data_IF_787443917021
#
_entry.id   IF_787443917021
#
_cell.length_a   1.000
_cell.length_b   1.000
_cell.length_c   1.000
_cell.angle_alpha   90.00
_cell.angle_beta   90.00
_cell.angle_gamma   90.00
#
_symmetry.space_group_name_H-M   'P 1'
#
loop_
_entity.id
_entity.type
_entity.pdbx_description
1 polymer ?
#
# COMPACT_ATOMS: atom_id res chain seq x y z
N UNK A 1 -9.81 7.85 66.83
CA UNK A 1 -8.48 8.73 66.76
C UNK A 1 -8.00 8.70 65.52
N UNK A 2 -7.90 9.73 64.91
CA UNK A 2 -8.81 11.23 65.06
C UNK A 2 -8.99 11.83 63.28
N UNK A 3 -9.81 11.86 62.67
CA UNK A 3 -10.42 12.20 61.46
C UNK A 3 -9.73 13.65 61.25
N UNK A 4 -9.22 13.81 61.98
CA UNK A 4 -8.25 15.37 62.26
C UNK A 4 -6.93 15.88 61.68
N UNK A 5 -6.42 15.06 60.56
CA UNK A 5 -5.23 15.20 59.71
C UNK A 5 -5.52 15.55 58.47
N UNK A 6 -4.88 17.10 58.74
CA UNK A 6 -5.32 17.47 57.04
C UNK A 6 -5.07 16.59 55.81
N UNK A 7 -4.40 15.79 56.02
CA UNK A 7 -3.86 14.98 54.56
C UNK A 7 -4.94 13.51 54.50
N UNK A 8 -5.85 13.61 55.34
CA UNK A 8 -7.35 12.60 55.65
C UNK A 8 -8.46 13.19 55.47
N UNK A 9 -8.89 14.50 54.88
CA UNK A 9 -9.79 15.15 54.52
C UNK A 9 -10.09 14.40 53.33
N UNK A 10 -11.40 14.03 53.09
CA UNK A 10 -11.94 13.67 52.05
C UNK A 10 -11.78 14.59 50.51
N UNK A 11 -11.65 15.82 50.99
CA UNK A 11 -11.72 16.85 49.36
C UNK A 11 -10.32 16.37 49.03
N UNK A 12 -9.21 16.67 50.20
CA UNK A 12 -8.06 16.69 49.68
C UNK A 12 -7.53 14.90 49.06
N UNK A 13 -8.22 14.26 49.22
CA UNK A 13 -8.20 12.72 49.18
C UNK A 13 -8.62 12.67 47.33
N UNK A 14 -9.70 13.46 47.49
CA UNK A 14 -10.48 13.54 45.75
C UNK A 14 -9.54 14.13 45.18
N UNK A 15 -8.70 15.16 45.66
CA UNK A 15 -8.21 16.21 44.70
C UNK A 15 -6.36 15.28 44.40
N UNK A 16 -5.97 14.73 45.16
CA UNK A 16 -5.19 13.88 45.24
C UNK A 16 -5.27 12.71 43.97
N UNK A 17 -6.42 12.25 43.92
CA UNK A 17 -6.67 10.91 43.34
C UNK A 17 -6.83 11.75 41.80
N UNK A 18 -7.72 12.84 41.62
CA UNK A 18 -7.71 13.45 40.90
C UNK A 18 -6.88 14.26 39.84
N UNK A 19 -5.63 14.42 40.44
CA UNK A 19 -4.46 14.87 39.73
C UNK A 19 -3.39 13.71 39.61
N UNK A 20 -3.52 12.59 39.85
CA UNK A 20 -3.14 11.01 39.79
C UNK A 20 -3.76 10.49 38.56
N UNK A 21 -4.65 10.44 38.78
CA UNK A 21 -5.61 9.80 37.39
C UNK A 21 -5.98 10.50 36.27
N UNK A 22 -5.70 11.65 36.17
CA UNK A 22 -6.22 12.76 35.35
C UNK A 22 -5.46 12.96 33.87
N UNK A 23 -4.63 12.40 34.55
CA UNK A 23 -3.83 12.43 32.82
C UNK A 23 -4.12 11.24 32.15
N UNK A 24 -4.18 10.16 32.57
CA UNK A 24 -4.75 8.67 32.00
C UNK A 24 -6.25 8.64 32.19
N UNK A 25 -7.06 9.36 32.58
CA UNK A 25 -8.41 9.89 32.36
C UNK A 25 -8.33 10.65 31.23
N UNK A 26 -7.52 11.30 30.48
CA UNK A 26 -7.68 12.36 29.68
C UNK A 26 -7.46 11.28 28.43
N UNK A 27 -6.39 10.43 28.67
CA UNK A 27 -5.99 9.84 27.16
C UNK A 27 -6.70 8.91 26.68
N UNK A 28 -8.19 8.60 27.92
CA UNK A 28 -8.86 7.25 27.62
C UNK A 28 -10.63 8.02 27.24
N UNK A 29 -10.37 9.50 27.61
CA UNK A 29 -11.53 9.94 27.65
C UNK A 29 -11.89 10.92 25.98
N UNK A 30 -10.72 11.17 25.72
CA UNK A 30 -10.39 11.78 24.16
C UNK A 30 -11.54 11.29 23.24
N UNK A 31 -12.70 11.89 22.63
CA UNK A 31 -13.80 11.97 21.97
C UNK A 31 -12.37 11.68 20.78
N UNK A 32 -12.54 9.89 20.39
CA UNK A 32 -12.14 9.71 18.89
C UNK A 32 -13.38 10.29 17.56
N UNK A 33 -13.07 9.78 16.57
CA UNK A 33 -13.56 10.59 15.10
C UNK A 33 -14.98 10.09 14.81
N UNK A 34 -15.33 9.16 16.35
CA UNK A 34 -16.76 8.69 15.09
C UNK A 34 -16.77 7.32 15.15
N UNK A 35 -17.55 7.03 14.32
CA UNK A 35 -17.81 5.62 14.04
C UNK A 35 -17.91 5.41 11.98
N UNK A 36 -18.11 7.21 11.52
CA UNK A 36 -18.50 7.22 9.93
C UNK A 36 -17.50 8.71 9.79
N UNK A 37 -16.26 8.65 9.95
CA UNK A 37 -15.94 9.92 10.06
C UNK A 37 -15.73 10.30 8.05
N UNK A 38 -15.86 11.55 8.16
CA UNK A 38 -15.78 12.10 6.89
C UNK A 38 -14.24 11.98 6.03
N UNK A 39 -14.00 12.12 4.53
CA UNK A 39 -12.96 11.81 4.18
C UNK A 39 -12.73 13.39 3.92
N UNK A 40 -11.57 14.28 4.61
CA UNK A 40 -11.13 15.64 3.89
C UNK A 40 -10.68 15.76 2.51
N UNK A 41 -10.60 15.97 1.32
CA UNK A 41 -9.71 15.65 0.59
C UNK A 41 -8.84 16.89 0.31
N UNK A 42 -8.50 17.73 1.18
CA UNK A 42 -7.25 19.00 1.13
C UNK A 42 -5.74 18.36 1.91
N UNK A 43 -4.89 18.84 1.14
CA UNK A 43 -3.92 18.28 1.18
C UNK A 43 -2.80 18.96 1.52
N UNK A 44 -3.36 19.50 2.55
CA UNK A 44 -2.63 19.85 4.08
C UNK A 44 -3.10 19.71 4.87
N UNK A 45 -4.15 18.85 4.88
CA UNK A 45 -5.06 17.96 5.96
C UNK A 45 -4.25 16.74 6.24
N UNK A 46 -3.25 16.34 7.05
CA UNK A 46 -2.88 15.23 7.17
C UNK A 46 -3.92 14.52 8.40
N UNK A 47 -3.67 13.08 8.10
CA UNK A 47 -4.55 12.54 9.33
C UNK A 47 -3.92 12.41 10.48
N UNK A 48 -4.09 12.24 11.62
CA UNK A 48 -3.26 12.21 12.96
C UNK A 48 -2.91 10.87 13.47
N UNK A 49 -4.85 10.32 13.35
CA UNK A 49 -5.30 9.32 13.99
C UNK A 49 -6.42 8.58 13.11
N UNK A 50 -6.92 7.30 12.89
CA UNK A 50 -7.54 6.61 12.07
C UNK A 50 -8.99 7.71 11.87
N UNK A 51 -9.10 7.56 10.11
CA UNK A 51 -10.30 8.21 9.93
C UNK A 51 -11.05 7.41 8.73
N UNK A 52 -11.16 7.91 8.08
CA UNK A 52 -12.15 7.58 6.72
C UNK A 52 -10.99 6.37 5.69
N UNK A 53 -10.07 6.03 6.39
CA UNK A 53 -8.87 4.73 5.66
C UNK A 53 -9.43 3.89 5.98
N UNK A 54 -9.89 3.42 7.10
CA UNK A 54 -9.93 2.16 7.98
C UNK A 54 -11.43 1.29 6.99
N UNK A 55 -10.67 -0.06 6.72
CA UNK A 55 -11.24 -1.57 6.12
C UNK A 55 -12.25 -1.84 7.22
N UNK A 56 -13.28 -2.37 6.55
CA UNK A 56 -14.25 -3.31 7.47
C UNK A 56 -13.75 -4.82 8.07
N UNK A 57 -12.72 -5.12 7.38
CA UNK A 57 -11.76 -6.27 7.98
C UNK A 57 -10.55 -5.74 7.76
N UNK A 58 -10.74 -4.98 9.06
CA UNK A 58 -8.83 -4.38 9.26
C UNK A 58 -8.35 -5.41 10.53
N UNK A 59 -8.56 -6.13 11.42
CA UNK A 59 -7.94 -7.24 11.87
C UNK A 59 -7.34 -8.39 10.99
N UNK A 60 -7.97 -8.80 10.23
CA UNK A 60 -8.08 -9.91 9.24
C UNK A 60 -6.72 -9.40 8.43
N UNK A 61 -7.14 -8.02 7.18
CA UNK A 61 -5.62 -7.37 6.72
C UNK A 61 -4.54 -7.50 7.49
N UNK A 62 -4.70 -6.88 8.68
CA UNK A 62 -3.34 -6.83 9.59
C UNK A 62 -2.88 -8.56 10.17
N UNK A 63 -3.60 -9.31 10.52
CA UNK A 63 -2.71 -10.77 10.44
C UNK A 63 -2.54 -11.19 9.04
N UNK A 64 -2.87 -10.52 7.63
CA UNK A 64 -2.64 -11.39 6.56
C UNK A 64 -1.26 -10.20 6.19
N UNK A 65 -1.10 -9.11 6.40
CA UNK A 65 0.08 -8.58 6.38
C UNK A 65 1.14 -8.82 7.12
N UNK A 66 0.88 -9.19 8.53
CA UNK A 66 2.13 -9.95 9.42
C UNK A 66 2.06 -11.51 8.95
N UNK A 67 1.36 -12.01 7.76
CA UNK A 67 1.52 -13.21 7.14
C UNK A 67 1.40 -14.30 8.24
N UNK A 68 0.41 -13.75 9.25
CA UNK A 68 -0.07 -15.07 10.84
C UNK A 68 -0.77 -16.38 9.77
N UNK A 69 -0.96 -16.06 8.75
CA UNK A 69 -1.81 -17.90 8.50
C UNK A 69 -1.21 -18.63 7.70
N UNK A 70 0.11 -18.39 7.33
CA UNK A 70 1.19 -19.29 7.31
C UNK A 70 2.42 -19.69 8.27
N UNK A 71 2.88 -21.27 8.15
CA UNK A 71 3.56 -21.49 8.94
C UNK A 71 5.16 -21.65 7.82
N UNK A 72 6.07 -21.32 8.67
CA UNK A 72 7.35 -21.19 8.20
C UNK A 72 7.87 -22.83 6.88
N UNK A 73 8.17 -22.71 6.44
CA UNK A 73 8.03 -24.07 5.04
C UNK A 73 9.81 -23.91 4.75
N UNK A 74 10.52 -24.68 4.12
CA UNK A 74 11.34 -25.73 3.60
C UNK A 74 11.18 -25.47 2.18
N UNK A 75 10.91 -24.43 1.26
CA UNK A 75 10.44 -24.30 -0.46
C UNK A 75 9.36 -25.35 -1.04
N UNK A 76 8.76 -25.48 0.09
CA UNK A 76 7.67 -26.36 -0.45
C UNK A 76 6.34 -26.30 -1.06
N UNK A 77 6.36 -25.43 -2.49
CA UNK A 77 5.18 -24.84 -2.79
C UNK A 77 3.77 -25.68 -2.51
N UNK A 78 3.81 -27.15 -2.65
CA UNK A 78 2.72 -27.91 -2.16
C UNK A 78 1.99 -27.39 -0.89
N UNK A 79 2.48 -27.30 -0.29
CA UNK A 79 2.43 -27.08 0.81
C UNK A 79 2.29 -25.68 1.53
N UNK A 80 2.23 -24.85 0.96
CA UNK A 80 2.53 -22.95 1.49
C UNK A 80 2.07 -22.83 0.18
N UNK A 81 0.87 -22.74 -0.61
CA UNK A 81 0.90 -22.01 -1.57
C UNK A 81 -0.11 -21.09 -1.21
N UNK A 82 0.85 -19.66 -1.68
CA UNK A 82 -0.47 -18.32 -1.73
C UNK A 82 -1.82 -18.38 -2.52
N UNK A 83 -1.30 -18.65 -3.66
CA UNK A 83 -2.50 -18.69 -4.09
C UNK A 83 -4.13 -18.87 -3.94
N UNK A 84 -3.78 -20.51 -3.00
CA UNK A 84 -4.94 -21.08 -2.97
C UNK A 84 -5.48 -20.74 -1.34
N UNK A 85 -4.57 -20.17 -0.62
CA UNK A 85 -4.92 -18.78 0.29
C UNK A 85 -5.84 -17.29 0.14
N UNK A 86 -4.92 -17.23 -1.12
CA UNK A 86 -6.10 -15.84 -1.80
C UNK A 86 -7.46 -16.20 -2.08
N UNK A 87 -8.00 -17.47 -2.66
CA UNK A 87 -9.21 -17.69 -2.99
C UNK A 87 -9.92 -18.06 -2.13
N UNK A 88 -9.66 -18.16 -0.66
CA UNK A 88 -10.33 -18.54 0.00
C UNK A 88 -10.31 -17.76 1.38
N UNK A 89 -9.58 -16.61 1.51
CA UNK A 89 -9.59 -15.57 2.45
C UNK A 89 -10.25 -14.33 1.93
N UNK A 90 -10.65 -13.62 3.06
CA UNK A 90 -10.97 -11.89 2.75
C UNK A 90 -10.13 -10.91 2.03
N UNK A 91 -10.53 -10.80 0.84
CA UNK A 91 -9.94 -9.80 0.19
C UNK A 91 -10.25 -8.57 0.82
N UNK A 92 -9.12 -7.32 0.75
CA UNK A 92 -9.99 -5.96 1.13
C UNK A 92 -11.07 -5.47 1.16
N UNK A 93 -11.90 -5.31 2.06
CA UNK A 93 -13.49 -4.89 2.15
C UNK A 93 -13.40 -3.55 2.14
N UNK A 94 -13.71 -2.92 1.07
CA UNK A 94 -13.90 -1.16 1.46
C UNK A 94 -14.75 -0.85 2.31
N UNK A 95 -14.62 0.27 3.14
CA UNK A 95 -15.63 0.60 3.86
C UNK A 95 -16.12 1.70 3.37
N UNK A 96 -17.09 2.16 3.11
CA UNK A 96 -17.80 3.39 2.40
C UNK A 96 -17.83 4.84 3.53
N UNK A 97 -16.81 5.85 3.30
CA UNK A 97 -17.11 7.10 3.98
C UNK A 97 -17.37 8.38 3.41
N UNK A 98 -17.89 9.05 3.85
CA UNK A 98 -18.69 10.05 3.07
C UNK A 98 -17.15 11.31 3.09
N UNK A 99 -17.05 11.61 1.80
CA UNK A 99 -15.99 12.76 1.07
C UNK A 99 -16.29 14.00 1.31
N UNK A 100 -15.78 14.78 1.63
CA UNK A 100 -15.54 16.28 1.36
C UNK A 100 -14.70 16.62 0.70
N UNK A 101 -15.11 17.23 -1.05
CA UNK A 101 -14.17 17.53 -1.85
C UNK A 101 -13.73 19.00 -1.64
N UNK A 102 -14.59 19.60 -1.10
CA UNK A 102 -13.51 20.81 -1.13
C UNK A 102 -12.68 21.39 -0.43
N UNK A 103 -11.74 21.42 -0.82
CA UNK A 103 -10.16 22.22 -0.13
C UNK A 103 -10.60 23.24 0.87
N UNK A 104 -10.47 23.81 1.99
CA UNK A 104 -10.03 24.88 3.07
C UNK A 104 -9.46 25.97 2.67
N UNK A 105 -7.85 25.19 1.75
CA UNK A 105 -6.74 25.82 1.44
C UNK A 105 -6.57 25.53 -0.20
N UNK A 106 -7.00 26.34 -1.19
CA UNK A 106 -6.93 25.68 -2.47
C UNK A 106 -5.41 26.35 -3.21
N UNK A 107 -4.48 25.19 -3.21
CA UNK A 107 -3.12 25.29 -3.32
C UNK A 107 -2.46 24.70 -4.82
N UNK A 108 -2.48 24.95 -6.24
CA UNK A 108 -2.17 24.47 -7.23
C UNK A 108 -1.16 24.04 -7.39
N UNK A 109 -0.25 24.63 -6.20
CA UNK A 109 1.17 23.38 -6.32
C UNK A 109 1.28 21.91 -5.38
N UNK A 110 0.03 22.23 -4.42
CA UNK A 110 0.31 21.07 -3.64
C UNK A 110 -1.11 19.50 -4.67
N UNK A 111 -2.08 20.11 -5.49
CA UNK A 111 -2.50 19.53 -5.93
C UNK A 111 -2.31 19.16 -7.46
N UNK A 112 -2.04 20.06 -7.75
CA UNK A 112 -1.10 19.98 -9.41
C UNK A 112 0.47 19.66 -9.54
N UNK A 113 1.49 18.81 -9.70
CA UNK A 113 2.49 18.69 -9.53
C UNK A 113 2.54 19.00 -11.19
N UNK A 114 4.15 19.81 -11.24
CA UNK A 114 4.30 20.85 -12.53
C UNK A 114 4.47 19.56 -13.73
N UNK A 115 4.40 18.54 -13.28
CA UNK A 115 4.17 17.45 -14.88
C UNK A 115 2.97 17.55 -15.56
N UNK A 116 1.99 17.66 -14.57
CA UNK A 116 0.45 17.65 -15.18
C UNK A 116 0.58 18.56 -16.17
N UNK A 117 1.11 19.97 -16.23
CA UNK A 117 0.92 21.07 -16.82
C UNK A 117 1.84 21.07 -17.96
N UNK A 118 3.25 20.03 -17.52
CA UNK A 118 4.17 20.03 -18.86
C UNK A 118 3.23 18.99 -19.93
N UNK A 119 2.49 17.93 -19.41
CA UNK A 119 1.67 17.47 -20.36
C UNK A 119 0.52 17.75 -21.59
N UNK A 120 0.50 19.27 -20.83
CA UNK A 120 -0.51 19.53 -21.98
C UNK A 120 -0.14 19.89 -23.23
N UNK A 121 -0.42 18.95 -23.96
CA UNK A 121 -0.03 19.46 -25.28
C UNK A 121 -1.71 19.50 -26.19
N UNK A 122 -2.17 21.11 -26.50
CA UNK A 122 -3.11 21.53 -27.06
C UNK A 122 -3.23 20.88 -28.76
N UNK A 123 -2.18 19.81 -28.97
CA UNK A 123 -2.60 19.40 -29.93
C UNK A 123 -3.37 18.33 -31.02
N UNK A 124 -4.22 17.49 -30.23
CA UNK A 124 -5.19 16.42 -30.30
C UNK A 124 -6.65 17.04 -29.86
N UNK A 125 -7.01 18.18 -30.55
CA UNK A 125 -8.50 18.84 -30.81
C UNK A 125 -8.78 17.86 -31.32
N UNK A 126 -9.17 16.66 -31.80
CA UNK A 126 -9.59 16.31 -32.64
C UNK A 126 -11.08 14.98 -31.54
N UNK A 127 -10.64 14.42 -30.91
CA UNK A 127 -11.29 13.50 -30.30
C UNK A 127 -10.85 13.66 -28.60
N UNK A 128 -12.28 13.70 -27.92
CA UNK A 128 -13.19 14.21 -26.61
C UNK A 128 -12.53 13.35 -25.67
N UNK A 129 -11.31 13.31 -25.35
CA UNK A 129 -10.37 11.99 -24.33
C UNK A 129 -9.40 12.85 -23.86
N UNK A 130 -9.97 13.57 -22.86
CA UNK A 130 -8.68 14.81 -22.00
C UNK A 130 -7.95 14.02 -21.05
N UNK A 131 -7.69 12.75 -21.74
CA UNK A 131 -7.18 12.11 -20.58
C UNK A 131 -5.83 11.05 -20.58
N UNK A 132 -5.14 12.00 -21.72
CA UNK A 132 -3.51 11.20 -22.43
C UNK A 132 -2.90 12.18 -21.86
N UNK A 133 -1.78 11.82 -21.20
CA UNK A 133 -0.66 13.03 -20.47
C UNK A 133 0.20 12.58 -21.90
N UNK A 134 1.11 13.69 -22.77
CA UNK A 134 1.86 13.43 -23.58
C UNK A 134 2.91 12.56 -23.58
N UNK A 135 1.70 11.08 -24.51
CA UNK A 135 2.43 10.21 -24.62
C UNK A 135 3.75 10.36 -26.11
N UNK A 136 4.49 10.26 -25.85
CA UNK A 136 5.08 10.30 -27.16
C UNK A 136 4.52 8.97 -27.65
N UNK A 137 3.60 9.60 -28.49
CA UNK A 137 2.64 8.38 -29.40
C UNK A 137 3.51 8.07 -30.20
N UNK A 138 4.25 8.66 -30.43
CA UNK A 138 5.22 7.83 -31.66
C UNK A 138 6.56 8.41 -31.12
N UNK A 139 6.96 7.63 -29.94
CA UNK A 139 9.12 7.38 -29.97
C UNK A 139 9.75 7.43 -31.23
N UNK A 140 10.01 8.38 -31.81
CA UNK A 140 10.78 8.06 -33.34
C UNK A 140 12.03 7.20 -32.91
N UNK A 141 12.07 6.74 -31.95
CA UNK A 141 13.85 5.61 -31.62
C UNK A 141 12.85 4.92 -30.48
N UNK A 142 13.45 3.53 -30.91
CA UNK A 142 12.98 2.45 -29.60
C UNK A 142 14.13 2.98 -28.57
N UNK A 143 13.68 3.40 -27.08
CA UNK A 143 14.38 3.89 -26.00
C UNK A 143 15.29 2.92 -25.47
N UNK A 144 14.83 1.14 -25.87
CA UNK A 144 15.26 0.07 -25.62
C UNK A 144 16.31 -0.29 -26.32
N UNK A 145 17.01 0.71 -27.18
CA UNK A 145 17.03 -0.14 -28.26
C UNK A 145 19.15 0.32 -28.02
N UNK A 146 19.34 0.76 -26.95
CA UNK A 146 20.97 0.80 -26.91
C UNK A 146 21.17 0.71 -25.27
N UNK A 147 20.18 0.15 -24.39
CA UNK A 147 20.23 0.10 -22.99
C UNK A 147 21.22 -1.03 -22.53
N UNK A 148 22.30 -2.07 -23.40
CA UNK A 148 23.12 -2.74 -23.54
C UNK A 148 24.48 -2.66 -24.33
N UNK A 149 25.19 -2.29 -23.82
CA UNK A 149 26.48 -2.14 -24.73
C UNK A 149 26.35 -3.66 -25.34
N UNK A 150 26.31 -3.91 -26.82
CA UNK A 150 26.52 -5.52 -26.85
C UNK A 150 28.23 -5.85 -27.35
N UNK A 151 28.50 -7.00 -26.25
CA UNK A 151 29.67 -7.88 -26.29
C UNK A 151 29.75 -8.18 -27.82
N UNK A 152 29.99 -7.41 -28.84
CA UNK A 152 30.34 -8.39 -30.20
C UNK A 152 31.64 -9.16 -30.39
N UNK A 153 32.31 -9.01 -29.56
CA UNK A 153 33.59 -9.34 -29.32
C UNK A 153 34.28 -10.14 -28.25
N UNK A 154 34.90 -11.20 -28.06
CA UNK A 154 35.35 -12.31 -27.11
C UNK A 154 34.44 -12.90 -26.17
N UNK A 155 32.87 -13.05 -26.88
CA UNK A 155 32.05 -14.35 -26.52
C UNK A 155 32.58 -15.59 -26.45
N UNK A 156 33.14 -16.39 -25.67
CA UNK A 156 33.92 -17.92 -25.66
C UNK A 156 32.60 -18.79 -26.74
N UNK A 157 33.29 -19.07 -27.55
CA UNK A 157 32.49 -19.91 -28.45
C UNK A 157 31.74 -21.41 -27.18
N UNK A 158 32.48 -21.77 -26.43
CA UNK A 158 31.91 -22.54 -25.61
C UNK A 158 30.87 -21.94 -24.87
N UNK A 159 30.40 -21.13 -24.21
CA UNK A 159 29.17 -20.24 -23.80
C UNK A 159 28.08 -19.95 -24.93
N UNK A 160 28.34 -19.94 -25.94
CA UNK A 160 27.72 -19.62 -27.29
C UNK A 160 26.73 -21.20 -27.58
N UNK A 161 28.16 -22.11 -27.73
CA UNK A 161 27.39 -23.42 -27.72
C UNK A 161 26.73 -24.10 -26.70
N UNK A 162 26.75 -23.65 -25.62
CA UNK A 162 26.19 -24.47 -24.23
C UNK A 162 24.31 -23.54 -23.91
N UNK A 163 24.47 -22.21 -24.39
CA UNK A 163 23.27 -21.65 -24.87
C UNK A 163 22.64 -21.89 -26.23
N UNK A 164 22.81 -22.62 -27.03
CA UNK A 164 22.13 -22.48 -28.34
C UNK A 164 21.97 -24.29 -28.00
N UNK A 165 22.77 -24.88 -27.08
CA UNK A 165 22.42 -26.74 -26.86
C UNK A 165 20.91 -26.96 -26.80
N UNK A 166 19.88 -26.99 -27.57
CA UNK A 166 19.07 -27.54 -27.28
C UNK A 166 19.04 -29.49 -27.42
N UNK A 167 18.93 -29.40 -25.85
CA UNK A 167 18.72 -30.73 -25.47
C UNK A 167 17.58 -31.24 -26.95
N UNK A 168 17.50 -32.37 -27.39
CA UNK A 168 17.05 -33.11 -28.04
C UNK A 168 16.56 -33.83 -27.52
N UNK A 169 15.45 -33.54 -26.26
CA UNK A 169 14.57 -34.53 -25.75
C UNK A 169 13.55 -34.58 -26.32
N UNK A 170 13.43 -35.97 -27.26
CA UNK A 170 12.40 -36.41 -27.91
C UNK A 170 11.64 -37.24 -26.59
N UNK A 171 11.00 -36.27 -25.83
CA UNK A 171 9.73 -36.42 -25.45
C UNK A 171 8.82 -36.62 -26.10
N UNK A 172 8.20 -37.72 -26.24
CA UNK A 172 7.12 -38.37 -26.74
C UNK A 172 6.43 -38.18 -26.01
N UNK A 173 5.53 -37.08 -26.32
CA UNK A 173 4.51 -36.78 -25.34
C UNK A 173 3.07 -38.23 -25.13
N UNK A 174 3.50 -38.82 -25.95
CA UNK A 174 2.57 -39.64 -26.29
C UNK A 174 3.07 -41.27 -25.31
N UNK A 175 4.57 -41.37 -25.17
CA UNK A 175 4.69 -42.83 -24.74
C UNK A 175 5.08 -42.74 -23.43
N UNK A 176 5.75 -41.32 -23.15
CA UNK A 176 6.32 -41.44 -21.10
C UNK A 176 7.44 -42.59 -20.80
N UNK A 177 8.34 -42.33 -21.85
CA UNK A 177 9.47 -43.58 -21.46
C UNK A 177 10.78 -42.65 -21.74
N UNK A 178 11.76 -42.62 -20.82
CA UNK A 178 12.90 -42.20 -20.91
C UNK A 178 13.89 -43.68 -20.80
N UNK A 179 14.98 -43.45 -22.73
CA UNK A 179 16.19 -44.05 -22.17
C UNK A 179 16.90 -43.23 -22.16
#
# INVERSE_FOLDING_TARGET
MAFTRFYDDPCRIQKYLEESTNIGNYGINVPGNGVTPSLLNDPHINMQKWGANLSQNKTDLESELHILHRKLNKDTIRENNYVDYLNTNPIYNKKSYSIHNDEITAQSRATHPSWIYREINNFNGENNNTNVPNNFNYLHLNPQENICIPFHNNISSRIIQKDYYQLNNNFDIERRITN
#
